data_IF_651265980184
#
_entry.id   IF_651265980184
#
_cell.length_a   1.000
_cell.length_b   1.000
_cell.length_c   1.000
_cell.angle_alpha   90.00
_cell.angle_beta   90.00
_cell.angle_gamma   90.00
#
_symmetry.space_group_name_H-M   'P 1'
#
loop_
_entity.id
_entity.type
_entity.pdbx_description
1 polymer ?
#
# COMPACT_ATOMS: atom_id res chain seq x y z
N UNK A 1 -14.19 2.60 -1.31
CA UNK A 1 -13.64 2.14 0.28
C UNK A 1 -14.20 3.44 1.16
N UNK A 2 -14.72 2.99 2.33
CA UNK A 2 -14.82 4.30 3.84
C UNK A 2 -13.54 5.02 4.13
N UNK A 3 -13.67 6.26 4.61
CA UNK A 3 -12.39 6.97 4.99
C UNK A 3 -11.95 6.30 6.29
N UNK A 4 -12.48 5.24 6.71
CA UNK A 4 -11.99 4.39 8.09
C UNK A 4 -11.12 3.32 7.01
N UNK A 5 -11.24 3.00 6.13
CA UNK A 5 -10.38 1.68 5.47
C UNK A 5 -9.16 1.95 4.72
N UNK A 6 -9.16 3.51 4.55
CA UNK A 6 -7.96 4.20 4.10
C UNK A 6 -6.68 4.24 5.26
N UNK A 7 -7.06 4.59 6.28
CA UNK A 7 -6.45 4.90 7.47
C UNK A 7 -5.91 3.53 8.02
N UNK A 8 -7.03 2.65 8.33
CA UNK A 8 -6.30 0.95 8.37
C UNK A 8 -5.21 0.45 7.22
N UNK A 9 -5.35 0.62 5.98
CA UNK A 9 -4.30 0.86 4.35
C UNK A 9 -3.19 1.03 4.92
N UNK A 10 -3.27 2.57 5.38
CA UNK A 10 -2.11 3.48 5.58
C UNK A 10 -1.53 2.64 6.87
N UNK A 11 -1.52 2.38 7.64
CA UNK A 11 -0.90 1.59 8.85
C UNK A 11 -0.60 0.46 8.10
N UNK A 12 -1.10 -0.50 7.52
CA UNK A 12 -0.27 -1.79 7.14
C UNK A 12 0.81 -1.35 6.27
N UNK A 13 0.47 -0.48 5.45
CA UNK A 13 1.66 0.26 4.53
C UNK A 13 2.93 0.60 5.07
N UNK A 14 2.27 1.57 5.90
CA UNK A 14 3.78 1.96 6.85
C UNK A 14 4.76 1.43 7.65
N UNK A 15 4.10 -0.32 8.29
CA UNK A 15 4.41 -1.53 8.85
C UNK A 15 5.01 -2.32 8.26
N UNK A 16 4.90 -2.02 6.68
CA UNK A 16 5.58 -2.90 5.85
C UNK A 16 6.44 -2.31 4.70
N UNK A 17 6.35 -1.27 4.43
CA UNK A 17 7.14 -0.39 3.68
C UNK A 17 8.33 -0.09 4.14
N UNK A 18 9.08 0.96 3.37
CA UNK A 18 10.14 1.36 3.63
C UNK A 18 10.36 2.56 3.23
N UNK A 19 9.86 3.66 3.78
CA UNK A 19 9.65 5.19 3.43
C UNK A 19 7.98 5.72 4.17
N UNK A 20 7.65 6.88 3.23
CA UNK A 20 6.77 7.39 3.69
C UNK A 20 5.36 6.44 2.67
N UNK A 21 4.34 6.33 3.28
CA UNK A 21 2.83 6.26 2.50
C UNK A 21 2.79 7.31 1.87
N UNK A 22 2.21 7.98 0.62
CA UNK A 22 1.86 8.36 0.16
C UNK A 22 0.61 8.45 -0.19
N UNK A 23 -0.41 9.04 0.02
CA UNK A 23 -1.98 8.97 -0.06
C UNK A 23 -2.63 9.86 -0.56
N UNK A 24 -3.02 9.49 -2.33
CA UNK A 24 -4.02 10.43 -3.04
C UNK A 24 -5.51 10.54 -2.30
N UNK A 25 -5.74 11.05 -1.83
CA UNK A 25 -7.43 11.27 -1.57
C UNK A 25 -8.29 11.13 -2.84
N UNK A 26 -8.49 11.90 -3.69
CA UNK A 26 -9.10 11.94 -4.80
C UNK A 26 -9.43 10.46 -5.78
N UNK A 27 -8.37 10.23 -6.06
CA UNK A 27 -8.39 8.61 -6.53
C UNK A 27 -8.08 7.53 -4.87
N UNK A 28 -8.34 7.87 -3.86
CA UNK A 28 -7.85 6.83 -3.05
C UNK A 28 -6.62 6.01 -3.15
N UNK A 29 -5.31 6.62 -3.96
CA UNK A 29 -4.39 5.65 -3.95
C UNK A 29 -3.29 5.63 -2.86
N UNK A 30 -2.97 4.70 -2.61
CA UNK A 30 -1.86 4.76 -1.72
C UNK A 30 -1.22 4.03 -2.29
N UNK A 31 0.48 4.85 -1.85
CA UNK A 31 1.84 4.25 -2.84
C UNK A 31 2.64 4.61 -1.83
N UNK A 32 3.90 2.99 -1.59
CA UNK A 32 4.78 3.14 -0.83
C UNK A 32 6.04 2.87 -1.22
N UNK A 33 7.15 2.93 -1.20
CA UNK A 33 8.66 2.29 -1.60
C UNK A 33 8.14 0.63 -0.70
N UNK A 34 8.68 -0.36 -1.44
CA UNK A 34 9.04 -1.70 -0.81
C UNK A 34 10.19 -2.21 -1.41
N UNK A 35 11.01 -3.05 -0.36
CA UNK A 35 11.81 -3.80 -0.47
C UNK A 35 11.59 -5.33 -0.23
N UNK A 36 11.07 -6.02 -1.35
CA UNK A 36 10.71 -7.50 -0.88
C UNK A 36 9.92 -7.95 -2.18
N UNK A 37 9.58 -7.79 -3.35
CA UNK A 37 9.24 -7.72 -4.59
C UNK A 37 7.97 -8.44 -4.17
N UNK A 38 7.34 -9.43 -5.06
CA UNK A 38 6.15 -10.33 -4.81
C UNK A 38 5.80 -11.29 -3.82
N UNK A 39 7.07 -11.47 -2.76
CA UNK A 39 6.71 -11.97 -1.62
C UNK A 39 6.15 -10.80 -0.49
N UNK A 40 6.70 -10.04 -0.14
CA UNK A 40 6.27 -8.66 0.84
C UNK A 40 5.18 -8.47 0.03
N UNK A 41 4.46 -8.38 -1.62
CA UNK A 41 2.68 -8.14 -1.78
C UNK A 41 2.19 -9.11 -1.35
N UNK A 42 2.63 -10.14 -1.49
CA UNK A 42 1.43 -11.34 -0.77
C UNK A 42 1.03 -10.98 0.79
N UNK A 43 2.58 -10.95 1.55
CA UNK A 43 1.95 -10.21 2.93
C UNK A 43 1.39 -9.27 3.16
N UNK A 44 1.71 -8.16 2.33
CA UNK A 44 0.54 -6.96 2.62
C UNK A 44 -0.94 -7.14 2.07
N UNK A 45 -1.04 -8.25 1.02
CA UNK A 45 -2.92 -8.31 0.62
C UNK A 45 -3.28 -9.24 2.01
N UNK A 46 -2.69 -10.12 2.74
CA UNK A 46 -2.63 -10.94 3.79
C UNK A 46 -3.35 -9.89 4.74
N UNK A 47 -2.24 -9.10 5.31
CA UNK A 47 -2.69 -7.61 6.21
C UNK A 47 -3.75 -7.13 5.97
N UNK A 48 -3.86 -6.61 4.76
CA UNK A 48 -5.38 -5.84 4.80
C UNK A 48 -6.59 -6.70 4.41
N UNK A 49 -6.38 -7.92 4.22
CA UNK A 49 -7.76 -8.82 4.50
C UNK A 49 -7.82 -8.91 5.77
N UNK A 50 -7.04 -9.63 6.52
CA UNK A 50 -6.87 -9.74 7.67
C UNK A 50 -7.70 -8.56 8.78
N UNK A 51 -7.16 -7.23 8.38
CA UNK A 51 -8.38 -6.32 8.64
C UNK A 51 -9.65 -5.84 8.18
N UNK A 52 -9.62 -6.53 7.49
CA UNK A 52 -11.18 -6.21 6.62
C UNK A 52 -11.02 -4.91 5.70
N UNK A 53 -9.84 -4.57 4.89
CA UNK A 53 -9.61 -3.95 4.20
C UNK A 53 -9.90 -4.70 2.66
N UNK A 54 -10.88 -4.23 2.04
CA UNK A 54 -10.84 -4.50 0.24
C UNK A 54 -9.78 -4.01 -0.15
N UNK A 55 -9.41 -4.67 -1.18
CA UNK A 55 -8.47 -4.01 -2.60
C UNK A 55 -8.89 -3.88 -3.64
N UNK A 56 -9.14 -3.16 -4.20
CA UNK A 56 -9.96 -2.86 -5.39
C UNK A 56 -8.96 -3.07 -6.74
N UNK A 57 -7.70 -2.51 -6.35
CA UNK A 57 -6.29 -2.53 -7.35
C UNK A 57 -5.43 -2.57 -6.97
N UNK A 58 -4.12 -3.52 -7.10
CA UNK A 58 -2.76 -3.47 -6.72
C UNK A 58 -1.83 -3.48 -8.09
N UNK A 59 -0.58 -2.91 -7.58
CA UNK A 59 0.08 -3.14 -8.71
C UNK A 59 1.50 -2.49 -8.33
N UNK A 60 2.49 -3.27 -8.71
CA UNK A 60 3.78 -3.83 -8.14
C UNK A 60 4.74 -2.91 -9.47
N UNK A 61 5.28 -1.94 -9.03
CA UNK A 61 5.93 -0.94 -10.17
C UNK A 61 7.33 -0.76 -9.57
N UNK A 62 8.32 -1.13 -10.26
CA UNK A 62 9.76 -0.91 -10.27
C UNK A 62 9.79 0.96 -10.49
N UNK A 63 10.75 1.18 -9.50
CA UNK A 63 10.82 2.81 -9.12
C UNK A 63 11.92 2.87 -10.39
N UNK A 64 11.90 3.94 -11.48
CA UNK A 64 12.45 4.67 -12.45
C UNK A 64 13.22 5.27 -11.91
N UNK A 65 14.39 5.47 -12.67
CA UNK A 65 15.36 6.94 -12.26
C UNK A 65 14.75 8.03 -11.78
N UNK A 66 13.38 8.11 -12.20
CA UNK A 66 12.59 9.95 -12.09
C UNK A 66 11.95 10.00 -10.55
N UNK A 67 12.22 8.92 -9.64
CA UNK A 67 11.31 9.08 -8.22
C UNK A 67 12.19 9.64 -6.73
N UNK A 68 13.27 10.35 -6.99
CA UNK A 68 13.94 10.90 -6.10
C UNK A 68 13.84 12.54 -6.37
#
# INVERSE_FOLDING_TARGET
HRPDEIERARSVLTALGKGEVTVVQLSRKLTVPVSGGAKLLAEIIRDLDAQGVEIDDIALRRPTLDDV
#
